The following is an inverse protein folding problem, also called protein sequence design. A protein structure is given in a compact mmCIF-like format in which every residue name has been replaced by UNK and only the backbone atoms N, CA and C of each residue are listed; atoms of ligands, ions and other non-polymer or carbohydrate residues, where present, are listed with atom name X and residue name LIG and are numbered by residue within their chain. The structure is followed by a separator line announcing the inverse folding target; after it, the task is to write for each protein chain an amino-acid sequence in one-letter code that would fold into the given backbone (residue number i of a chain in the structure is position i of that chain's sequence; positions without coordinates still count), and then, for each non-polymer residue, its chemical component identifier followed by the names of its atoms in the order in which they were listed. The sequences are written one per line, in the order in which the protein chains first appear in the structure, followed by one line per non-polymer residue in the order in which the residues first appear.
data_IF_647628466112
#
_entry.id   IF_647628466112
#
_cell.length_a   1.000
_cell.length_b   1.000
_cell.length_c   1.000
_cell.angle_alpha   90.00
_cell.angle_beta   90.00
_cell.angle_gamma   90.00
#
_symmetry.space_group_name_H-M   'P 1'
#
loop_
_entity.id
_entity.type
_entity.pdbx_description
1 polymer ?
#
# COMPACT_ATOMS: atom_id res chain seq x y z
N UNK A 1 6.39 -1.60 -15.36
CA UNK A 1 5.51 -0.63 -14.69
C UNK A 1 4.43 -0.92 -14.13
N UNK A 2 3.91 -0.31 -13.45
CA UNK A 2 2.60 -1.01 -12.44
C UNK A 2 1.43 -0.26 -13.61
N UNK A 3 0.28 -0.78 -13.75
CA UNK A 3 -0.69 -0.83 -14.83
C UNK A 3 -2.02 -1.49 -13.92
N UNK A 4 -3.16 -1.34 -14.37
CA UNK A 4 -4.67 -1.66 -14.14
C UNK A 4 -4.68 -3.46 -13.96
N UNK A 5 -4.10 -3.59 -15.47
CA UNK A 5 -3.84 -5.38 -15.21
C UNK A 5 -2.60 -6.31 -14.37
N UNK A 6 -2.21 -5.44 -13.52
CA UNK A 6 -0.84 -5.81 -12.97
C UNK A 6 -1.72 -6.73 -12.05
N UNK A 7 -0.98 -8.07 -11.77
CA UNK A 7 -1.26 -9.01 -10.71
C UNK A 7 -0.29 -9.38 -9.58
N UNK A 8 0.39 -8.90 -8.74
CA UNK A 8 1.37 -9.68 -8.45
C UNK A 8 1.49 -10.15 -6.77
N UNK A 9 2.56 -10.04 -6.15
CA UNK A 9 2.75 -10.49 -4.36
C UNK A 9 3.86 -9.15 -4.11
N UNK A 10 3.65 -9.10 -2.72
CA UNK A 10 4.91 -8.49 -2.06
C UNK A 10 5.28 -9.12 -0.62
N UNK A 11 6.36 -8.67 0.06
CA UNK A 11 5.94 -8.43 1.42
C UNK A 11 6.76 -7.17 1.86
N UNK A 12 6.34 -6.88 3.35
CA UNK A 12 6.67 -5.72 4.36
C UNK A 12 6.79 -6.28 5.39
N UNK A 13 8.45 -6.24 5.64
CA UNK A 13 8.87 -6.70 6.82
C UNK A 13 9.17 -5.58 8.09
N UNK A 14 8.78 -5.50 9.03
CA UNK A 14 9.16 -4.36 10.38
C UNK A 14 10.15 -3.75 10.57
N UNK A 15 10.91 -2.29 10.10
CA UNK A 15 12.06 -1.84 10.40
C UNK A 15 12.07 -1.88 11.48
N UNK A 16 13.44 -2.57 11.89
CA UNK A 16 14.23 -2.89 13.37
C UNK A 16 13.92 -1.71 14.19
N UNK A 17 14.50 -1.08 15.33
CA UNK A 17 14.56 -0.24 16.01
C UNK A 17 15.83 1.16 15.84
N UNK A 18 16.99 -0.14 15.36
CA UNK A 18 17.76 0.48 15.27
C UNK A 18 18.03 1.00 13.64
N UNK A 19 17.12 0.84 12.61
CA UNK A 19 16.90 1.53 11.92
C UNK A 19 15.61 2.62 11.74
N UNK A 20 14.90 2.34 12.50
CA UNK A 20 13.60 3.46 12.96
C UNK A 20 14.15 4.74 13.17
N UNK A 21 13.57 5.64 12.01
CA UNK A 21 13.53 7.13 11.92
C UNK A 21 12.52 7.72 12.53
N UNK A 22 12.21 9.40 13.07
CA UNK A 22 11.47 9.82 13.60
C UNK A 22 10.35 9.77 12.11
N UNK A 23 10.13 9.75 11.54
CA UNK A 23 9.40 10.30 10.02
C UNK A 23 9.83 9.16 9.00
N UNK A 24 10.92 7.75 9.23
CA UNK A 24 10.60 6.44 8.25
C UNK A 24 9.91 5.59 8.24
N UNK A 25 9.75 5.17 7.27
CA UNK A 25 8.75 3.96 7.01
C UNK A 25 8.55 2.71 7.99
N UNK A 26 7.29 2.50 8.71
CA UNK A 26 7.04 1.06 9.68
C UNK A 26 7.26 0.00 9.44
N UNK A 27 7.05 -0.35 7.75
CA UNK A 27 7.76 -1.58 7.22
C UNK A 27 8.65 -0.95 5.82
N UNK A 28 9.05 -1.79 5.44
CA UNK A 28 10.34 -1.74 4.03
C UNK A 28 9.93 -3.48 3.81
N UNK A 29 10.46 -3.57 2.06
CA UNK A 29 10.28 -4.68 1.45
C UNK A 29 10.51 -4.62 -0.07
N UNK A 30 9.92 -5.29 -0.94
CA UNK A 30 10.05 -5.30 -2.25
C UNK A 30 8.69 -6.24 -2.92
N UNK A 31 7.86 -5.12 -4.05
CA UNK A 31 7.37 -6.10 -4.80
C UNK A 31 7.80 -6.49 -6.25
N UNK A 32 7.37 -7.43 -6.93
CA UNK A 32 7.85 -7.75 -8.19
C UNK A 32 6.92 -7.20 -9.09
N UNK A 33 7.72 -6.51 -9.64
CA UNK A 33 6.99 -6.18 -11.28
C UNK A 33 7.59 -6.11 -12.29
N UNK A 34 7.30 -6.81 -13.16
CA UNK A 34 7.42 -7.84 -14.55
C UNK A 34 8.91 -8.11 -14.59
N UNK A 35 9.18 -9.25 -13.47
CA UNK A 35 10.32 -9.97 -12.98
C UNK A 35 11.72 -9.02 -12.12
N UNK A 36 11.26 -7.39 -12.16
CA UNK A 36 11.63 -6.97 -11.13
C UNK A 36 11.56 -6.46 -9.65
N UNK A 37 12.76 -6.60 -9.09
CA UNK A 37 12.00 -6.43 -7.35
C UNK A 37 12.48 -4.92 -7.62
N UNK A 38 11.19 -4.21 -7.28
CA UNK A 38 11.17 -2.93 -6.47
C UNK A 38 10.93 -2.77 -5.55
N UNK A 39 11.48 -1.32 -4.60
CA UNK A 39 11.59 -1.31 -3.52
C UNK A 39 10.26 -0.98 -3.20
N UNK A 40 9.31 -1.19 -1.98
CA UNK A 40 8.37 -0.94 -1.23
C UNK A 40 8.66 -0.53 -0.25
N UNK A 41 7.77 0.44 0.67
CA UNK A 41 7.77 1.28 1.66
C UNK A 41 6.74 1.67 2.28
N UNK A 42 6.08 1.54 3.44
CA UNK A 42 4.69 1.89 4.42
C UNK A 42 5.14 2.62 5.51
N UNK A 43 4.31 3.76 5.31
CA UNK A 43 4.53 5.11 6.21
C UNK A 43 3.17 4.86 7.11
N UNK A 44 3.65 4.96 8.56
CA UNK A 44 1.85 4.83 9.53
C UNK A 44 1.53 6.08 9.58
N UNK A 45 0.13 6.37 9.09
CA UNK A 45 -0.44 7.85 8.90
C UNK A 45 -1.65 7.62 9.63
N UNK A 46 -2.18 9.00 9.68
CA UNK A 46 -3.60 9.13 10.86
C UNK A 46 -4.24 9.81 9.57
N UNK A 47 -5.74 9.14 9.50
CA UNK A 47 -6.52 9.57 8.45
C UNK A 47 -6.89 11.03 9.28
N UNK A 48 -7.47 11.58 8.12
CA UNK A 48 -8.02 13.02 8.00
C UNK A 48 -9.42 13.18 8.10
N UNK A 49 -9.90 13.84 9.15
CA UNK A 49 -10.85 14.13 9.72
C UNK A 49 -11.60 13.13 10.79
N UNK A 50 -10.74 13.22 12.00
CA UNK A 50 -10.96 13.06 13.37
C UNK A 50 -11.12 11.66 13.98
N UNK A 51 -11.08 10.54 12.45
CA UNK A 51 -11.13 9.53 12.95
C UNK A 51 -9.75 8.75 13.45
N UNK A 52 -9.67 8.59 14.70
CA UNK A 52 -8.40 7.34 15.20
C UNK A 52 -7.66 6.61 14.24
N UNK A 53 -8.50 6.53 13.15
CA UNK A 53 -7.72 5.27 12.38
C UNK A 53 -6.71 5.62 11.50
N UNK A 54 -5.40 4.61 11.75
CA UNK A 54 -4.03 4.77 11.13
C UNK A 54 -4.42 4.19 10.00
N UNK A 55 -3.86 4.36 8.87
CA UNK A 55 -3.45 3.48 8.02
C UNK A 55 -1.45 3.29 7.29
N UNK A 56 -1.25 2.35 6.96
CA UNK A 56 -0.24 2.60 5.82
C UNK A 56 -0.16 3.00 4.71
N UNK A 57 0.64 4.01 4.53
CA UNK A 57 0.92 5.12 3.22
C UNK A 57 1.96 4.04 2.47
N UNK A 58 1.59 3.57 1.27
CA UNK A 58 2.36 2.58 0.53
C UNK A 58 3.19 3.69 -0.38
N UNK A 59 4.77 3.23 -0.51
CA UNK A 59 5.25 3.89 -1.40
C UNK A 59 6.13 2.57 -2.29
N UNK A 60 5.79 2.72 -3.31
CA UNK A 60 6.19 1.90 -4.29
C UNK A 60 7.20 2.46 -5.52
N UNK A 61 8.89 1.96 -5.06
CA UNK A 61 9.72 3.12 -5.85
C UNK A 61 11.06 3.28 -5.46
N UNK A 62 12.02 3.21 -5.81
CA UNK A 62 13.31 3.65 -4.90
C UNK A 62 13.19 4.90 -5.14
N UNK A 63 13.86 5.67 -4.11
CA UNK A 63 14.23 7.15 -3.93
C UNK A 63 15.02 7.76 -4.88
N UNK A 64 14.43 8.88 -5.85
CA UNK A 64 14.99 9.66 -6.95
C UNK A 64 14.71 8.87 -8.38
N UNK A 65 14.08 8.02 -7.95
CA UNK A 65 12.80 7.32 -9.25
C UNK A 65 11.41 7.57 -9.36
N UNK A 66 11.05 7.11 -10.43
CA UNK A 66 9.56 7.13 -10.68
C UNK A 66 8.46 5.99 -9.31
N UNK A 67 7.75 6.83 -8.84
CA UNK A 67 6.85 5.81 -7.49
C UNK A 67 5.22 5.94 -7.81
N UNK A 68 4.40 5.03 -7.29
CA UNK A 68 3.66 4.90 -7.38
C UNK A 68 2.92 4.73 -5.57
N UNK A 69 1.86 5.66 -5.29
CA UNK A 69 1.82 5.51 -4.13
C UNK A 69 0.42 4.39 -3.72
N UNK A 70 0.07 4.45 -2.48
CA UNK A 70 -1.26 3.53 -1.67
C UNK A 70 -1.39 3.54 -0.70
N UNK A 71 -2.33 2.76 -0.12
CA UNK A 71 -2.84 2.62 1.17
C UNK A 71 -3.21 1.61 1.38
N UNK A 72 -2.90 0.90 2.58
CA UNK A 72 -3.39 0.15 3.08
C UNK A 72 -3.89 -0.16 4.84
N UNK A 73 -5.24 -0.31 5.15
CA UNK A 73 -6.02 -0.36 6.27
C UNK A 73 -6.05 -1.80 6.89
N UNK A 74 -5.81 -1.79 8.53
CA UNK A 74 -5.79 -2.57 9.66
C UNK A 74 -7.89 -2.68 9.31
N UNK A 75 -7.48 -4.03 8.83
CA UNK A 75 -9.36 -4.67 9.16
C UNK A 75 -9.59 -4.94 10.85
N UNK A 76 -10.56 -4.00 11.43
CA UNK A 76 -10.79 -4.47 12.82
C UNK A 76 -11.94 -5.41 13.16
N UNK A 77 -12.76 -5.61 11.91
CA UNK A 77 -13.65 -6.54 12.27
C UNK A 77 -13.34 -7.31 11.28
N UNK A 78 -12.68 -8.90 11.36
CA UNK A 78 -12.41 -10.04 10.64
C UNK A 78 -13.59 -10.85 10.43
N UNK A 79 -14.49 -11.18 9.03
CA UNK A 79 -15.60 -12.16 9.03
C UNK A 79 -15.38 -13.71 9.17
N UNK A 80 -13.93 -14.05 8.82
CA UNK A 80 -13.75 -15.36 8.85
C UNK A 80 -11.94 -14.88 9.33
N UNK A 81 -11.42 -16.69 9.39
CA UNK A 81 -9.99 -16.43 9.80
C UNK A 81 -9.13 -16.25 8.59
N UNK A 82 -9.75 -16.93 7.11
CA UNK A 82 -9.11 -16.42 6.40
C UNK A 82 -9.45 -15.07 5.62
N UNK A 83 -10.13 -14.08 6.08
CA UNK A 83 -10.44 -12.72 6.13
C UNK A 83 -8.69 -12.31 6.06
N UNK A 84 -8.37 -11.23 4.83
CA UNK A 84 -7.22 -10.35 5.19
C UNK A 84 -6.62 -9.35 6.10
N UNK A 85 -5.84 -9.78 6.73
CA UNK A 85 -5.54 -8.73 8.26
C UNK A 85 -5.74 -7.08 7.93
N UNK A 86 -5.11 -7.23 6.49
CA UNK A 86 -5.32 -5.53 5.90
C UNK A 86 -6.17 -5.55 4.74
N UNK A 87 -6.84 -4.90 4.01
CA UNK A 87 -7.05 -4.13 2.97
C UNK A 87 -6.93 -2.79 2.72
N UNK A 88 -7.05 -2.55 1.28
CA UNK A 88 -6.70 -1.30 0.58
C UNK A 88 -6.39 -1.26 -0.87
N UNK A 89 -5.23 -0.72 -1.48
CA UNK A 89 -5.44 0.18 -2.76
C UNK A 89 -4.27 0.65 -3.16
N UNK A 90 -3.15 0.67 -4.47
CA UNK A 90 -2.22 1.17 -4.70
C UNK A 90 -2.47 1.99 -6.49
N UNK A 91 -2.71 3.03 -6.07
CA UNK A 91 -3.28 4.16 -7.38
C UNK A 91 -2.14 3.57 -8.80
N UNK A 92 -2.29 3.48 -9.64
CA UNK A 92 -1.82 3.51 -10.99
C UNK A 92 -1.81 4.40 -11.64
N UNK A 93 -1.04 5.78 -10.82
CA UNK A 93 -0.43 6.87 -11.24
C UNK A 93 0.93 7.40 -10.72
N UNK A 94 2.08 6.93 -11.89
CA UNK A 94 3.09 7.37 -11.92
C UNK A 94 3.97 8.68 -11.09
N UNK A 95 4.23 8.87 -10.26
CA UNK A 95 5.00 9.97 -9.64
C UNK A 95 6.01 10.34 -10.07
N UNK A 96 6.97 11.45 -10.82
CA UNK A 96 8.14 11.59 -11.35
C UNK A 96 9.04 12.07 -10.05
N UNK A 97 10.35 11.70 -10.04
CA UNK A 97 10.88 12.99 -9.39
C UNK A 97 11.35 14.14 -9.27
N UNK A 98 10.94 14.89 -8.57
CA UNK A 98 11.24 16.20 -8.94
C UNK A 98 10.17 17.24 -9.15
N UNK A 99 9.25 16.78 -9.48
CA UNK A 99 7.86 17.45 -10.18
C UNK A 99 6.76 17.57 -8.73
N UNK A 100 6.67 18.83 -8.55
CA UNK A 100 5.77 19.08 -7.75
C UNK A 100 4.16 19.57 -8.24
N UNK A 101 2.96 19.03 -7.83
CA UNK A 101 1.39 18.97 -8.15
C UNK A 101 1.52 18.63 -9.47
N UNK A 102 2.02 17.26 -9.61
CA UNK A 102 2.04 16.96 -11.18
C UNK A 102 0.63 16.80 -11.38
N UNK A 103 -0.35 15.73 -10.75
CA UNK A 103 -1.74 16.06 -11.02
C UNK A 103 -2.42 16.51 -10.05
N UNK A 104 -3.87 16.94 -10.58
CA UNK A 104 -4.79 17.53 -9.97
C UNK A 104 -5.46 16.67 -8.90
N UNK A 105 -6.19 17.56 -8.33
CA UNK A 105 -6.84 16.00 -7.35
C UNK A 105 -8.29 15.06 -8.29
N UNK A 106 -8.77 15.75 -9.23
CA UNK A 106 -9.95 14.85 -10.14
C UNK A 106 -8.57 13.80 -10.76
N UNK A 107 -7.24 14.10 -11.20
CA UNK A 107 -6.81 13.10 -12.02
C UNK A 107 -6.33 11.92 -10.33
N UNK A 108 -6.36 12.42 -9.60
CA UNK A 108 -6.07 11.40 -8.27
C UNK A 108 -6.89 10.44 -8.21
N UNK A 109 -8.92 10.81 -8.63
CA UNK A 109 -9.62 10.48 -7.91
C UNK A 109 -10.36 9.62 -9.68
N UNK A 110 -9.78 9.78 -10.47
CA UNK A 110 -10.43 8.99 -11.68
C UNK A 110 -9.13 7.88 -12.29
N UNK A 111 -7.59 7.98 -11.74
CA UNK A 111 -7.23 7.42 -11.52
C UNK A 111 -6.95 5.60 -11.06
N UNK A 112 -6.67 5.07 -11.79
CA UNK A 112 -7.36 3.38 -11.65
C UNK A 112 -6.22 2.67 -10.61
N UNK A 113 -6.94 2.06 -9.68
CA UNK A 113 -6.90 1.26 -8.33
C UNK A 113 -6.76 0.22 -8.94
N UNK A 114 -5.36 -0.58 -8.14
CA UNK A 114 -5.35 -2.40 -8.10
C UNK A 114 -5.62 -2.47 -6.15
N UNK A 115 -6.21 -3.15 -6.30
CA UNK A 115 -6.56 -3.68 -5.00
C UNK A 115 -5.73 -4.65 -4.07
N UNK A 116 -5.32 -4.25 -2.43
CA UNK A 116 -4.32 -4.83 -1.63
C UNK A 116 -5.08 -5.52 -0.90
N UNK A 117 -4.26 -6.78 -0.80
CA UNK A 117 -5.14 -7.78 0.44
C UNK A 117 -3.41 -8.13 1.29
N UNK A 118 -3.41 -7.58 2.35
CA UNK A 118 -2.32 -7.94 3.35
C UNK A 118 -2.39 -8.81 4.14
N UNK A 119 -2.04 -9.96 5.17
CA UNK A 119 -1.88 -10.62 5.26
C UNK A 119 -0.82 -10.68 6.88
N UNK A 120 -0.94 -10.65 8.06
CA UNK A 120 0.00 -10.71 8.97
C UNK A 120 0.43 -12.09 8.67
N UNK A 121 2.07 -12.43 8.60
CA UNK A 121 2.37 -14.17 8.90
C UNK A 121 3.30 -13.85 9.69
N UNK A 122 3.66 -15.01 10.24
CA UNK A 122 4.59 -14.91 11.34
C UNK A 122 5.81 -16.15 10.65
N UNK A 123 7.04 -15.68 10.15
CA UNK A 123 8.28 -16.46 9.45
C UNK A 123 9.23 -17.71 10.61
N UNK A 124 9.02 -18.17 9.78
CA UNK A 124 10.02 -19.32 10.48
C UNK A 124 11.08 -18.89 11.76
N UNK A 125 11.48 -18.05 11.34
CA UNK A 125 12.28 -17.34 12.68
C UNK A 125 11.13 -16.53 13.68
N UNK A 126 10.19 -16.98 13.88
CA UNK A 126 9.03 -16.33 14.55
C UNK A 126 9.31 -14.32 14.04
N UNK A 127 9.61 -13.95 12.95
CA UNK A 127 9.75 -12.75 12.84
C UNK A 127 8.68 -12.41 12.54
N UNK A 128 7.55 -11.72 12.30
CA UNK A 128 6.67 -10.75 11.85
C UNK A 128 6.67 -10.42 9.92
N UNK A 129 5.73 -10.42 8.93
CA UNK A 129 5.86 -9.45 8.11
C UNK A 129 4.23 -9.15 7.55
N UNK A 130 4.23 -8.64 6.68
CA UNK A 130 2.51 -8.22 5.83
C UNK A 130 2.58 -9.17 4.59
N UNK A 131 2.41 -9.99 4.19
CA UNK A 131 2.23 -10.33 2.92
C UNK A 131 1.62 -10.07 1.71
N UNK A 132 1.08 -9.28 1.33
CA UNK A 132 0.18 -8.34 0.02
C UNK A 132 -0.27 -9.06 -1.32
N UNK A 133 -0.98 -9.25 -1.52
CA UNK A 133 -1.71 -9.61 -3.13
C UNK A 133 -1.97 -8.34 -3.39
N UNK A 134 -1.66 -8.25 -4.59
CA UNK A 134 -1.81 -6.97 -5.67
C UNK A 134 -2.67 -7.65 -6.97
N UNK A 135 -4.53 -6.94 -6.99
CA UNK A 135 -4.51 -7.84 -7.88
C UNK A 135 -5.58 -6.49 -8.81
N UNK A 136 -5.65 -6.55 -10.02
CA UNK A 136 -6.55 -5.97 -10.46
C UNK A 136 -7.95 -5.41 -10.35
N UNK A 137 -8.48 -4.24 -10.17
CA UNK A 137 -10.23 -4.45 -9.69
C UNK A 137 -10.89 -4.62 -10.62
N UNK A 138 -11.58 -6.44 -10.28
CA UNK A 138 -12.37 -7.19 -10.89
C UNK A 138 -13.67 -6.10 -11.19
N UNK A 139 -14.34 -5.74 -11.79
CA UNK A 139 -15.54 -5.14 -12.23
C UNK A 139 -16.21 -4.87 -10.90
N UNK A 140 -17.11 -4.11 -10.91
CA UNK A 140 -18.20 -3.50 -9.63
C UNK A 140 -18.02 -3.80 -8.27
N UNK A 141 -16.78 -4.53 -7.64
CA UNK A 141 -16.95 -4.16 -6.57
C UNK A 141 -16.37 -2.57 -5.97
N UNK A 142 -17.50 -1.84 -5.57
CA UNK A 142 -17.15 -0.46 -5.37
C UNK A 142 -15.96 -0.26 -3.73
N UNK A 143 -14.88 -0.52 -4.20
CA UNK A 143 -13.64 -0.02 -3.08
C UNK A 143 -14.54 1.26 -2.31
N UNK A 144 -15.50 1.67 -1.85
CA UNK A 144 -16.26 2.69 -1.56
C UNK A 144 -15.43 3.79 -0.86
N UNK A 145 -14.95 4.72 -1.15
CA UNK A 145 -14.19 6.19 -0.68
C UNK A 145 -15.08 6.43 0.69
N UNK A 146 -16.37 5.75 0.93
CA UNK A 146 -17.03 5.81 2.10
C UNK A 146 -16.65 5.01 3.30
N UNK A 147 -15.53 4.18 3.37
CA UNK A 147 -15.01 4.50 4.36
C UNK A 147 -13.83 5.10 4.70
N UNK A 148 -13.43 6.58 3.86
CA UNK A 148 -12.95 7.40 4.09
C UNK A 148 -13.75 8.53 3.82
N UNK A 149 -14.68 8.91 4.48
CA UNK A 149 -15.82 9.86 4.36
C UNK A 149 -15.59 11.32 4.52
N UNK A 150 -15.22 12.28 4.14
CA UNK A 150 -14.93 13.26 4.83
C UNK A 150 -15.20 14.01 5.83
#
# INVERSE_FOLDING_TARGET
MLNETTRTTAALFPVDEDHARDNGPMFTGSIKLEGVSVPLSAFLKEAKNGSERRYLDLSIGAKGQVHYSGRLFRNEQKKTAKSPDYTGYVVVLAMNPGVKNEYTDEDWEAAPRLIVYGRRVRNADNSVRIALDVLPKRSNENVSDEEVGF
#
